data_IF_668718773226
#
_entry.id   IF_668718773226
#
_cell.length_a   1.000
_cell.length_b   1.000
_cell.length_c   1.000
_cell.angle_alpha   90.00
_cell.angle_beta   90.00
_cell.angle_gamma   90.00
#
_symmetry.space_group_name_H-M   'P 1'
#
loop_
_entity.id
_entity.type
_entity.pdbx_description
1 polymer ?
#
# COMPACT_ATOMS: atom_id res chain seq x y z
N UNK A 1 15.22 -44.89 42.10
CA UNK A 1 14.09 -44.96 40.74
C UNK A 1 13.96 -42.93 40.47
N UNK A 2 14.85 -42.65 39.72
CA UNK A 2 14.55 -41.16 39.62
C UNK A 2 13.72 -41.46 37.82
N UNK A 3 13.46 -40.42 38.20
CA UNK A 3 12.01 -40.28 36.94
C UNK A 3 12.34 -38.91 36.23
N UNK A 4 13.00 -38.58 34.96
CA UNK A 4 13.03 -37.74 34.01
C UNK A 4 11.65 -37.08 33.61
N UNK A 5 11.29 -35.68 33.60
CA UNK A 5 10.41 -35.54 33.06
C UNK A 5 11.04 -34.72 31.81
N UNK A 6 10.73 -34.85 30.79
CA UNK A 6 10.86 -33.78 29.54
C UNK A 6 9.37 -33.30 29.15
N UNK A 7 9.38 -31.72 29.06
CA UNK A 7 8.54 -31.34 28.79
C UNK A 7 8.44 -30.46 27.36
N UNK A 8 7.39 -31.00 26.81
CA UNK A 8 7.34 -30.85 25.47
C UNK A 8 5.92 -29.28 25.29
N UNK A 9 6.40 -28.56 25.25
CA UNK A 9 5.68 -27.30 25.07
C UNK A 9 5.39 -27.35 23.26
N UNK A 10 3.71 -28.07 23.14
CA UNK A 10 3.57 -27.50 22.00
C UNK A 10 2.99 -26.39 21.65
N UNK A 11 3.57 -25.42 21.15
CA UNK A 11 2.96 -24.13 20.66
C UNK A 11 1.91 -24.72 19.38
N UNK A 12 0.87 -24.50 19.55
CA UNK A 12 -0.30 -24.17 18.40
C UNK A 12 -1.18 -23.28 19.01
N UNK A 13 -1.16 -22.01 17.93
CA UNK A 13 -1.46 -21.38 17.55
C UNK A 13 -3.14 -20.92 17.96
N UNK A 14 -3.53 -19.98 19.10
CA UNK A 14 -4.94 -19.43 19.01
C UNK A 14 -5.76 -19.54 17.56
N UNK A 15 -6.55 -19.82 17.59
CA UNK A 15 -7.89 -20.31 16.34
C UNK A 15 -8.77 -19.30 16.91
N UNK A 16 -9.18 -17.95 15.72
CA UNK A 16 -10.54 -17.31 15.67
C UNK A 16 -9.66 -16.31 15.42
N UNK A 17 -10.45 -16.14 14.39
CA UNK A 17 -11.42 -14.94 13.66
C UNK A 17 -11.94 -15.28 12.40
N UNK A 18 -13.15 -14.86 12.40
CA UNK A 18 -14.09 -15.54 11.74
C UNK A 18 -14.14 -15.30 10.56
N UNK A 19 -13.83 -16.57 9.14
CA UNK A 19 -14.42 -16.26 7.96
C UNK A 19 -15.66 -15.19 7.58
N UNK A 20 -14.99 -13.71 7.50
CA UNK A 20 -16.11 -12.73 6.42
C UNK A 20 -16.14 -12.76 5.03
N UNK A 21 -16.91 -13.53 5.01
CA UNK A 21 -17.83 -13.93 3.50
C UNK A 21 -16.85 -12.50 2.53
N UNK A 22 -15.67 -12.89 2.10
CA UNK A 22 -15.41 -11.91 0.80
C UNK A 22 -16.10 -12.32 -0.46
N UNK A 23 -16.62 -10.96 -0.63
CA UNK A 23 -17.34 -10.79 -1.98
C UNK A 23 -16.61 -11.67 -2.91
N UNK A 24 -17.10 -11.97 -3.94
CA UNK A 24 -16.50 -12.76 -5.05
C UNK A 24 -15.72 -11.43 -6.24
N UNK A 25 -14.86 -10.57 -5.38
CA UNK A 25 -13.83 -9.74 -6.05
C UNK A 25 -12.76 -11.19 -6.68
N UNK A 26 -12.66 -11.02 -8.29
CA UNK A 26 -11.63 -11.66 -8.55
C UNK A 26 -10.25 -11.74 -8.14
N UNK A 27 -9.83 -12.86 -6.76
CA UNK A 27 -8.40 -12.70 -6.20
C UNK A 27 -7.59 -13.11 -6.94
N UNK A 28 -7.15 -11.79 -7.49
CA UNK A 28 -5.81 -12.21 -8.63
C UNK A 28 -4.56 -13.37 -7.66
N UNK A 29 -4.03 -13.99 -7.42
CA UNK A 29 -3.45 -14.88 -6.63
C UNK A 29 -2.18 -14.39 -6.48
N UNK A 30 -1.88 -14.67 -5.13
CA UNK A 30 -0.26 -13.48 -4.71
C UNK A 30 0.75 -14.03 -5.55
N UNK A 31 1.04 -15.42 -6.63
CA UNK A 31 2.00 -15.55 -7.02
C UNK A 31 1.91 -14.99 -8.43
N UNK A 32 0.71 -14.21 -8.49
CA UNK A 32 0.49 -13.39 -9.44
C UNK A 32 0.58 -12.11 -9.29
N UNK A 33 0.91 -11.11 -7.82
CA UNK A 33 0.97 -9.83 -7.87
C UNK A 33 2.18 -9.55 -7.56
N UNK A 34 2.55 -8.24 -7.94
CA UNK A 34 3.69 -7.49 -7.98
C UNK A 34 3.75 -6.55 -6.99
N UNK A 35 5.05 -6.26 -7.15
CA UNK A 35 4.73 -4.70 -5.84
C UNK A 35 5.96 -4.02 -6.21
N UNK A 36 5.37 -1.86 -5.87
CA UNK A 36 7.03 -1.32 -5.91
C UNK A 36 6.66 -0.16 -4.99
N UNK A 37 7.41 0.12 -4.30
CA UNK A 37 7.42 1.34 -3.37
C UNK A 37 7.84 2.40 -4.36
N UNK A 38 6.72 3.53 -3.74
CA UNK A 38 6.07 4.73 -4.85
C UNK A 38 7.24 5.65 -4.96
N UNK A 39 8.32 5.75 -3.96
CA UNK A 39 9.51 7.14 -3.63
C UNK A 39 11.06 6.19 -3.20
N UNK A 40 11.08 5.17 -3.21
CA UNK A 40 12.20 4.11 -3.64
C UNK A 40 12.84 4.03 -4.81
N UNK A 41 14.04 4.83 -4.73
CA UNK A 41 14.87 5.12 -5.77
C UNK A 41 15.98 4.38 -5.87
N UNK A 42 16.62 3.65 -6.63
CA UNK A 42 18.20 2.94 -7.00
C UNK A 42 19.00 4.27 -6.71
N UNK A 43 20.16 3.65 -7.20
CA UNK A 43 21.26 4.58 -7.32
C UNK A 43 21.34 5.57 -8.86
N UNK A 44 20.95 5.07 -9.73
CA UNK A 44 20.30 5.07 -10.85
C UNK A 44 19.13 6.37 -11.16
N UNK A 45 18.47 6.41 -9.80
CA UNK A 45 17.07 7.32 -9.69
C UNK A 45 15.70 6.56 -10.63
N UNK A 46 16.00 4.82 -10.72
CA UNK A 46 14.98 4.38 -11.15
C UNK A 46 14.04 3.15 -9.92
N UNK A 47 12.91 3.22 -9.96
CA UNK A 47 12.21 2.49 -8.78
C UNK A 47 12.98 1.15 -8.38
N UNK A 48 13.32 0.97 -7.36
CA UNK A 48 13.84 -0.36 -7.04
C UNK A 48 12.38 -0.91 -5.83
N UNK A 49 12.81 -2.54 -5.96
CA UNK A 49 12.00 -3.26 -5.59
C UNK A 49 12.15 -3.90 -4.32
N UNK A 50 13.41 -3.87 -3.81
CA UNK A 50 13.65 -4.90 -2.40
C UNK A 50 13.79 -4.00 -1.52
N UNK A 51 14.03 -2.64 -0.99
CA UNK A 51 13.53 -2.07 0.00
C UNK A 51 12.07 -0.95 0.10
N UNK A 52 11.84 -0.43 1.37
CA UNK A 52 11.00 0.42 1.66
C UNK A 52 11.60 1.96 1.78
N UNK A 53 11.07 2.67 0.58
CA UNK A 53 11.28 4.24 0.66
C UNK A 53 10.19 5.26 1.74
N UNK A 54 11.18 5.84 2.45
CA UNK A 54 9.97 6.62 3.01
C UNK A 54 9.68 8.04 2.13
N UNK A 55 8.67 8.64 2.30
CA UNK A 55 8.26 10.13 2.10
C UNK A 55 7.51 11.06 3.19
N UNK A 56 7.96 12.23 3.06
CA UNK A 56 7.51 12.58 3.91
C UNK A 56 6.31 14.10 3.34
N UNK A 57 5.32 13.79 3.75
CA UNK A 57 4.12 14.78 3.49
C UNK A 57 3.78 15.76 4.58
N UNK A 58 3.43 17.17 3.80
CA UNK A 58 2.89 18.19 4.64
C UNK A 58 1.44 17.73 4.93
N UNK A 59 0.89 18.05 5.84
CA UNK A 59 -0.70 17.91 5.63
C UNK A 59 -1.24 19.53 5.64
N UNK A 60 -2.62 19.08 5.64
CA UNK A 60 -3.35 20.86 5.87
C UNK A 60 -3.24 20.93 7.54
N UNK A 61 -2.46 22.50 7.67
CA UNK A 61 -2.57 22.74 8.59
C UNK A 61 -3.67 23.46 9.37
N UNK A 62 -3.56 23.23 10.91
CA UNK A 62 -5.22 23.34 11.53
C UNK A 62 -4.48 24.92 12.42
N UNK A 63 -5.10 25.90 13.07
CA UNK A 63 -5.12 26.24 13.66
C UNK A 63 -4.32 25.86 15.38
N UNK A 64 -4.40 24.41 15.59
CA UNK A 64 -4.11 23.69 16.86
C UNK A 64 -2.97 23.04 16.36
N UNK A 65 -2.98 22.87 15.10
CA UNK A 65 -1.22 21.83 14.17
C UNK A 65 -0.94 22.29 13.20
N UNK A 66 -0.05 23.89 13.09
CA UNK A 66 -0.08 24.75 11.93
C UNK A 66 1.58 23.92 10.97
N UNK A 67 2.05 23.08 11.71
CA UNK A 67 3.50 22.61 11.26
C UNK A 67 3.42 21.14 11.37
N UNK A 68 2.14 20.26 11.13
CA UNK A 68 1.87 18.84 11.18
C UNK A 68 2.65 18.24 9.26
N UNK A 69 3.22 16.61 9.77
CA UNK A 69 3.61 16.29 8.64
C UNK A 69 3.23 15.04 8.91
N UNK A 70 2.79 13.99 8.07
CA UNK A 70 3.19 12.27 7.57
C UNK A 70 4.54 11.69 6.50
N UNK A 71 4.92 10.98 7.57
CA UNK A 71 6.35 9.88 7.15
C UNK A 71 5.16 8.81 6.84
N UNK A 72 5.35 8.48 5.65
CA UNK A 72 4.63 7.38 4.85
C UNK A 72 5.86 6.53 4.08
N UNK A 73 5.53 5.67 4.13
CA UNK A 73 6.05 4.30 3.22
C UNK A 73 4.77 3.65 1.87
N UNK A 74 4.72 4.03 1.23
CA UNK A 74 3.51 3.60 0.38
C UNK A 74 3.99 2.68 -0.69
N UNK A 75 3.32 1.91 -1.24
CA UNK A 75 3.75 0.57 -2.27
C UNK A 75 2.73 0.33 -2.96
N UNK A 76 2.46 0.05 -4.12
CA UNK A 76 1.45 0.17 -5.05
C UNK A 76 1.48 -1.38 -5.20
N UNK A 77 0.86 -2.37 -4.93
CA UNK A 77 0.46 -3.60 -5.86
C UNK A 77 -0.56 -3.75 -6.84
N UNK A 78 -0.42 -4.49 -7.48
CA UNK A 78 -0.74 -4.82 -9.25
C UNK A 78 -0.21 -6.28 -9.65
N UNK A 79 -1.52 -6.38 -10.66
CA UNK A 79 -1.29 -7.45 -11.22
C UNK A 79 -0.58 -8.03 -12.07
N UNK A 80 0.45 -9.02 -12.40
CA UNK A 80 1.05 -9.41 -13.13
C UNK A 80 0.64 -10.08 -14.33
N UNK A 81 -0.85 -10.32 -14.22
CA UNK A 81 -1.45 -11.03 -15.39
C UNK A 81 -1.31 -12.25 -15.45
N UNK A 82 -1.66 -12.87 -15.97
CA UNK A 82 -1.85 -14.69 -15.40
C UNK A 82 -0.37 -15.34 -16.02
N UNK A 83 0.10 -16.13 -15.09
CA UNK A 83 1.94 -16.48 -15.22
C UNK A 83 2.69 -15.28 -14.99
N UNK A 84 2.39 -14.81 -14.77
CA UNK A 84 2.97 -13.09 -14.79
C UNK A 84 3.66 -12.67 -16.59
N UNK A 85 2.62 -13.22 -17.08
CA UNK A 85 2.70 -12.43 -18.43
C UNK A 85 2.83 -11.32 -19.14
N UNK A 86 2.68 -10.11 -18.01
CA UNK A 86 2.49 -8.87 -18.21
C UNK A 86 3.11 -8.31 -17.05
N UNK A 87 4.01 -8.80 -16.38
CA UNK A 87 4.39 -7.77 -15.26
C UNK A 87 5.73 -7.43 -15.96
N UNK A 88 6.52 -7.51 -16.76
CA UNK A 88 7.38 -6.37 -17.38
C UNK A 88 6.89 -5.10 -17.82
N UNK A 89 5.84 -5.23 -18.73
CA UNK A 89 4.91 -4.12 -19.58
C UNK A 89 4.09 -3.29 -18.12
N UNK A 90 3.96 -4.23 -17.43
CA UNK A 90 3.24 -3.53 -16.29
C UNK A 90 4.22 -2.71 -15.78
N UNK A 91 4.79 -3.40 -15.01
CA UNK A 91 6.09 -2.84 -14.47
C UNK A 91 6.63 -1.24 -15.28
N UNK A 92 6.81 -1.32 -16.44
CA UNK A 92 7.30 -0.32 -17.18
C UNK A 92 5.82 0.80 -17.54
N UNK A 93 4.97 0.28 -17.47
CA UNK A 93 3.52 1.40 -17.38
C UNK A 93 3.78 2.29 -16.42
N UNK A 94 3.72 1.51 -15.53
CA UNK A 94 3.19 2.02 -13.73
C UNK A 94 5.18 2.80 -13.25
N UNK A 95 5.84 2.31 -13.24
CA UNK A 95 7.44 3.14 -12.56
C UNK A 95 7.59 3.81 -13.56
N UNK A 96 7.67 4.00 -15.02
CA UNK A 96 8.08 4.77 -16.32
C UNK A 96 7.46 6.07 -16.67
N UNK A 97 6.13 5.30 -16.86
CA UNK A 97 4.79 6.55 -17.31
C UNK A 97 3.98 7.27 -16.24
N UNK A 98 3.77 6.57 -15.40
CA UNK A 98 2.83 7.53 -14.59
C UNK A 98 3.04 7.74 -12.78
N UNK A 99 4.47 6.94 -12.55
CA UNK A 99 4.94 7.08 -11.41
C UNK A 99 5.26 8.49 -10.95
N UNK A 100 5.30 9.91 -11.73
CA UNK A 100 5.60 11.06 -11.28
C UNK A 100 4.14 11.25 -11.12
N UNK A 101 2.95 10.79 -11.95
CA UNK A 101 1.50 11.37 -11.57
C UNK A 101 0.86 10.88 -10.08
N UNK A 102 1.43 9.58 -10.35
CA UNK A 102 1.35 8.83 -8.94
C UNK A 102 1.85 9.82 -7.65
N UNK A 103 3.13 9.60 -7.59
CA UNK A 103 3.63 10.56 -6.57
C UNK A 103 3.01 12.04 -6.27
N UNK A 104 2.15 12.82 -7.35
CA UNK A 104 1.98 14.14 -7.16
C UNK A 104 0.74 14.27 -6.35
N UNK A 105 -0.52 12.72 -7.32
CA UNK A 105 -1.83 12.46 -6.59
C UNK A 105 -1.52 12.25 -5.13
N UNK A 106 -0.47 11.29 -4.63
CA UNK A 106 -0.13 11.40 -3.34
C UNK A 106 0.16 12.47 -2.22
N UNK A 107 1.19 13.20 -3.00
CA UNK A 107 1.25 14.65 -2.39
C UNK A 107 0.07 15.70 -2.07
N UNK A 108 -1.05 15.93 -3.37
CA UNK A 108 -2.52 16.23 -3.13
C UNK A 108 -2.71 15.44 -2.27
N UNK A 109 -2.79 14.22 -2.30
CA UNK A 109 -4.30 13.48 -1.48
C UNK A 109 -3.75 14.23 0.00
N UNK A 110 -2.41 13.74 0.36
CA UNK A 110 -2.03 13.90 1.68
C UNK A 110 -1.81 15.73 2.20
N UNK A 111 -1.62 16.64 0.99
CA UNK A 111 -1.97 17.86 1.71
C UNK A 111 -3.30 18.81 2.30
N UNK A 112 -4.43 17.80 1.67
CA UNK A 112 -5.83 17.38 1.99
C UNK A 112 -6.19 17.04 2.77
N UNK A 113 -5.20 16.44 4.08
CA UNK A 113 -5.63 15.71 5.07
C UNK A 113 -5.53 16.55 5.90
N UNK A 114 -6.27 16.57 7.02
CA UNK A 114 -5.47 17.68 8.27
C UNK A 114 -4.75 16.07 9.60
N UNK A 115 -4.70 16.62 10.21
CA UNK A 115 -3.82 15.80 11.58
C UNK A 115 -4.84 14.26 11.88
N UNK A 116 -5.93 15.63 12.24
CA UNK A 116 -7.29 14.71 13.27
C UNK A 116 -7.60 13.46 12.17
N UNK A 117 -7.69 14.13 10.75
CA UNK A 117 -8.13 13.27 9.85
C UNK A 117 -7.51 11.47 10.10
N UNK A 118 -5.83 11.82 10.11
CA UNK A 118 -5.11 11.18 9.50
C UNK A 118 -4.64 10.27 10.99
N UNK A 119 -4.95 10.95 12.52
CA UNK A 119 -4.58 10.08 13.00
C UNK A 119 -5.98 8.82 13.17
N UNK A 120 -7.37 8.82 12.53
CA UNK A 120 -8.51 8.00 13.18
C UNK A 120 -7.86 6.59 12.40
N UNK A 121 -8.22 5.51 13.58
CA UNK A 121 -8.12 4.09 13.48
C UNK A 121 -7.86 3.72 11.74
N UNK A 122 -9.00 4.55 11.31
CA UNK A 122 -9.34 3.79 9.63
C UNK A 122 -8.60 4.83 8.54
N UNK A 123 -8.04 5.55 9.14
CA UNK A 123 -7.14 6.34 8.35
C UNK A 123 -6.77 6.06 7.19
N UNK A 124 -5.83 5.32 7.65
CA UNK A 124 -4.38 4.51 6.80
C UNK A 124 -5.71 3.40 5.46
N UNK A 125 -6.53 2.83 6.10
CA UNK A 125 -7.15 1.70 5.25
C UNK A 125 -7.81 3.02 3.98
N UNK A 126 -8.24 3.73 4.66
CA UNK A 126 -9.17 4.74 3.82
C UNK A 126 -8.43 5.58 2.89
N UNK A 127 -7.25 5.99 3.50
CA UNK A 127 -6.03 6.21 2.38
C UNK A 127 -5.71 5.47 1.30
N UNK A 128 -5.41 4.20 1.96
CA UNK A 128 -5.49 3.32 0.68
C UNK A 128 -6.21 2.75 0.03
N UNK A 129 -7.80 2.86 0.46
CA UNK A 129 -8.83 3.12 -0.63
C UNK A 129 -9.14 4.09 -1.90
N UNK A 130 -8.87 5.41 -1.06
CA UNK A 130 -8.88 6.69 -1.79
C UNK A 130 -7.68 6.74 -3.06
N UNK A 131 -6.30 6.38 -2.42
CA UNK A 131 -5.01 6.62 -3.60
C UNK A 131 -5.24 5.06 -4.64
N UNK A 132 -5.81 4.10 -4.00
CA UNK A 132 -6.41 3.11 -5.08
C UNK A 132 -6.90 3.44 -6.29
N UNK A 133 -8.19 4.05 -5.61
CA UNK A 133 -9.36 4.78 -6.22
C UNK A 133 -8.34 6.32 -7.68
N UNK A 134 -8.15 6.90 -7.30
CA UNK A 134 -7.25 8.11 -7.89
C UNK A 134 -6.35 7.12 -8.95
N UNK A 135 -5.37 6.52 -8.12
CA UNK A 135 -4.59 5.78 -9.20
C UNK A 135 -4.80 4.86 -9.96
N UNK A 136 -6.01 4.13 -10.27
CA UNK A 136 -6.61 3.49 -11.45
C UNK A 136 -7.00 4.38 -12.01
N UNK A 137 -7.81 5.73 -11.48
CA UNK A 137 -8.04 6.69 -12.49
C UNK A 137 -7.52 7.43 -13.44
N UNK A 138 -6.07 7.43 -12.68
CA UNK A 138 -5.14 8.12 -13.56
C UNK A 138 -4.53 7.21 -14.77
N UNK A 139 -4.45 5.74 -14.60
CA UNK A 139 -4.02 4.99 -16.06
C UNK A 139 -5.36 4.51 -16.73
N UNK A 140 -6.85 5.23 -16.50
CA UNK A 140 -7.58 4.61 -17.33
C UNK A 140 -8.06 3.73 -16.77
N UNK A 141 -8.30 2.93 -15.72
CA UNK A 141 -8.76 1.75 -15.86
C UNK A 141 -10.66 2.35 -15.22
N UNK A 142 -10.83 1.61 -15.97
CA UNK A 142 -12.37 0.76 -16.10
C UNK A 142 -13.12 0.68 -14.51
N UNK A 143 -13.86 1.24 -13.57
CA UNK A 143 -14.28 0.79 -12.24
C UNK A 143 -15.22 -0.21 -12.59
N UNK A 144 -16.14 -0.20 -13.95
CA UNK A 144 -17.24 -1.75 -13.87
C UNK A 144 -16.57 -2.50 -14.62
N UNK A 145 -15.13 -2.56 -14.77
CA UNK A 145 -14.25 -4.09 -15.75
C UNK A 145 -13.34 -4.53 -14.23
N UNK A 146 -14.01 -5.14 -13.48
CA UNK A 146 -12.70 -5.42 -12.86
C UNK A 146 -11.60 -6.53 -13.15
N UNK A 147 -12.13 -7.17 -14.44
CA UNK A 147 -10.90 -8.21 -14.95
C UNK A 147 -10.15 -7.72 -15.79
N UNK A 148 -9.61 -6.07 -16.10
CA UNK A 148 -8.97 -5.72 -16.22
C UNK A 148 -8.14 -4.63 -15.12
N UNK A 149 -8.35 -4.72 -14.22
CA UNK A 149 -7.80 -4.41 -12.79
C UNK A 149 -6.36 -5.01 -13.09
N UNK A 150 -5.81 -3.83 -13.14
CA UNK A 150 -4.02 -3.60 -13.17
C UNK A 150 -3.73 -2.87 -11.86
N UNK A 151 -4.19 -2.28 -10.76
CA UNK A 151 -3.37 -1.60 -9.57
C UNK A 151 -4.63 -2.26 -8.31
N UNK A 152 -4.14 -3.69 -7.55
CA UNK A 152 -5.02 -3.81 -7.01
C UNK A 152 -4.88 -3.59 -5.69
N UNK A 153 -4.26 -3.09 -5.05
CA UNK A 153 -4.57 -2.27 -3.81
C UNK A 153 -2.96 -0.91 -3.38
N UNK A 154 -3.48 -0.40 -2.69
CA UNK A 154 -2.10 0.22 -2.09
C UNK A 154 -1.85 -0.20 -0.69
N UNK A 155 -0.60 -0.23 -0.21
CA UNK A 155 -0.10 -0.92 0.95
C UNK A 155 0.79 0.08 1.91
N UNK A 156 0.99 0.11 3.08
CA UNK A 156 1.63 1.31 3.44
C UNK A 156 2.18 0.49 4.98
N UNK A 157 3.97 0.27 4.46
CA UNK A 157 4.52 -0.31 5.57
C UNK A 157 4.73 0.64 6.75
N UNK A 158 4.91 2.04 6.63
CA UNK A 158 5.36 2.84 7.48
C UNK A 158 4.14 4.00 7.29
N UNK A 159 3.18 4.56 8.33
CA UNK A 159 3.04 5.67 8.98
C UNK A 159 3.04 6.16 10.45
N UNK A 160 3.76 7.50 10.70
CA UNK A 160 4.03 8.37 11.55
C UNK A 160 3.63 9.61 11.14
N UNK A 161 2.73 10.15 11.82
CA UNK A 161 2.47 11.12 11.80
C UNK A 161 2.90 12.30 13.09
N UNK A 162 3.40 13.42 12.67
CA UNK A 162 4.48 13.87 14.25
C UNK A 162 3.50 15.76 13.42
N UNK A 163 3.21 16.11 14.94
CA UNK A 163 3.23 17.69 15.27
C UNK A 163 4.37 18.08 15.48
N UNK A 164 4.88 19.45 15.12
CA UNK A 164 5.75 20.47 15.38
C UNK A 164 5.38 21.26 16.37
#
# INVERSE_FOLDING_TARGET
MSIFLFTTLNSKGVAGVGKAKLSAEQVVPPAEQARFNLYQVDAKGEVDTEKSGDAVFNIKSTENQPNSFLMASISVVYNGGSKNKLLEERKKLLQNLYISDFRQAAIEYFRSKSYDELQQADAMQKAGEDLQAIFSGIIGEDPEDPAKKIILKIVFDKWIIQQQ
#
